data_IF_853169457386
#
_entry.id   IF_853169457386
#
_cell.length_a   1.000
_cell.length_b   1.000
_cell.length_c   1.000
_cell.angle_alpha   90.00
_cell.angle_beta   90.00
_cell.angle_gamma   90.00
#
_symmetry.space_group_name_H-M   'P 1'
#
loop_
_entity.id
_entity.type
_entity.pdbx_description
1 polymer ?
#
# COMPACT_ATOMS: atom_id res chain seq x y z
N UNK A 1 -3.96 8.63 -2.40
CA UNK A 1 -3.38 8.51 -0.51
C UNK A 1 -1.56 8.93 -0.83
N UNK A 2 -1.11 9.49 0.19
CA UNK A 2 0.51 9.44 -0.06
C UNK A 2 0.87 9.19 1.56
N UNK A 3 1.97 8.78 1.48
CA UNK A 3 2.39 7.76 2.76
C UNK A 3 4.06 8.48 2.83
N UNK A 4 4.21 9.25 3.76
CA UNK A 4 5.29 9.41 3.91
C UNK A 4 6.25 8.56 5.26
N UNK A 5 7.52 8.45 5.48
CA UNK A 5 8.32 7.64 6.38
C UNK A 5 9.66 8.10 6.67
N UNK A 6 9.18 8.25 8.23
CA UNK A 6 10.40 9.65 8.71
C UNK A 6 10.77 10.63 7.87
N UNK A 7 9.29 11.65 7.49
CA UNK A 7 9.75 12.56 6.88
C UNK A 7 9.82 12.67 5.33
N UNK A 8 10.09 11.79 4.59
CA UNK A 8 10.03 11.46 3.45
C UNK A 8 9.02 11.04 3.04
N UNK A 9 7.90 11.64 2.13
CA UNK A 9 7.37 10.77 0.82
C UNK A 9 7.84 9.57 0.10
N UNK A 10 7.00 8.65 0.42
CA UNK A 10 7.73 6.99 0.02
C UNK A 10 6.39 6.43 -0.96
N UNK A 11 5.55 6.97 -0.63
CA UNK A 11 4.48 7.11 -1.83
C UNK A 11 3.15 7.47 -2.29
N UNK A 12 3.16 7.76 -3.40
CA UNK A 12 1.90 8.59 -3.71
C UNK A 12 1.23 8.17 -4.99
N UNK A 13 -0.56 7.88 -4.39
CA UNK A 13 -1.42 7.25 -5.39
C UNK A 13 -2.58 8.03 -5.49
N UNK A 14 -3.02 8.09 -6.57
CA UNK A 14 -4.20 8.75 -7.09
C UNK A 14 -5.36 7.74 -8.06
N UNK A 15 -6.45 7.91 -7.94
CA UNK A 15 -7.06 7.72 -9.52
C UNK A 15 -6.17 7.82 -11.18
N UNK A 16 -6.75 7.07 -11.10
CA UNK A 16 -5.64 6.92 -12.91
C UNK A 16 -5.88 8.09 -13.73
N UNK A 17 -7.06 8.70 -13.46
CA UNK A 17 -7.61 10.03 -14.38
C UNK A 17 -7.19 11.06 -13.98
N UNK A 18 -6.71 11.25 -12.79
CA UNK A 18 -6.21 12.65 -12.29
C UNK A 18 -4.56 12.46 -12.21
N UNK A 19 -4.45 13.94 -12.36
CA UNK A 19 -2.67 14.27 -12.67
C UNK A 19 -2.23 14.04 -10.95
N UNK A 20 -1.38 13.61 -11.57
CA UNK A 20 -0.34 13.55 -9.44
C UNK A 20 0.17 15.13 -9.77
N UNK A 21 0.05 15.39 -8.94
CA UNK A 21 1.03 16.85 -9.16
C UNK A 21 1.81 16.91 -7.68
N UNK A 22 2.11 15.92 -7.46
CA UNK A 22 3.30 16.15 -6.29
C UNK A 22 4.63 15.77 -6.83
N UNK A 23 5.57 16.30 -6.19
CA UNK A 23 7.06 15.80 -7.02
C UNK A 23 7.51 14.75 -7.03
N UNK A 24 6.74 13.57 -5.91
CA UNK A 24 7.11 11.89 -5.73
C UNK A 24 6.80 11.27 -7.17
N UNK A 25 7.85 10.17 -7.72
CA UNK A 25 7.77 9.28 -8.89
C UNK A 25 8.23 8.36 -8.24
N UNK A 26 7.30 7.29 -8.78
CA UNK A 26 7.51 5.82 -8.66
C UNK A 26 9.25 5.24 -8.69
N UNK A 27 9.48 4.75 -8.27
CA UNK A 27 11.55 4.33 -8.44
C UNK A 27 11.29 2.91 -9.36
N UNK A 28 10.23 2.36 -9.19
CA UNK A 28 10.23 1.29 -10.18
C UNK A 28 9.05 1.52 -10.88
N UNK A 29 9.13 0.19 -12.36
CA UNK A 29 8.25 0.30 -13.12
C UNK A 29 6.83 0.10 -12.77
N UNK A 30 5.63 0.16 -13.34
CA UNK A 30 4.22 0.27 -12.99
C UNK A 30 4.09 -0.82 -12.35
N UNK A 31 3.14 -0.98 -11.20
CA UNK A 31 3.18 -2.64 -11.13
C UNK A 31 1.85 -2.87 -12.16
N UNK A 32 1.92 -4.13 -12.72
CA UNK A 32 0.77 -4.51 -13.52
C UNK A 32 0.00 -4.92 -12.96
N UNK A 33 -0.38 -4.52 -11.41
CA UNK A 33 -1.64 -4.84 -10.73
C UNK A 33 -2.64 -3.32 -11.40
N UNK A 34 -3.88 -4.09 -11.11
CA UNK A 34 -4.58 -3.03 -11.78
C UNK A 34 -6.16 -3.33 -10.47
N UNK A 35 -6.63 -2.37 -10.16
CA UNK A 35 -7.87 -2.22 -8.86
C UNK A 35 -8.86 -1.77 -9.81
N UNK A 36 -9.98 -1.65 -9.28
CA UNK A 36 -10.85 -0.70 -9.93
C UNK A 36 -10.56 0.94 -10.23
N UNK A 37 -9.66 1.63 -8.85
CA UNK A 37 -9.19 2.69 -9.46
C UNK A 37 -7.86 2.90 -9.78
N UNK A 38 -7.49 2.20 -11.01
CA UNK A 38 -6.36 1.89 -11.83
C UNK A 38 -5.21 1.35 -11.05
N UNK A 39 -3.96 1.29 -11.67
CA UNK A 39 -3.03 0.43 -11.41
C UNK A 39 -2.82 1.15 -9.76
N UNK A 40 -2.24 0.07 -9.10
CA UNK A 40 -1.57 -0.13 -7.64
C UNK A 40 -0.58 0.57 -8.11
N UNK A 41 -0.09 1.45 -6.73
CA UNK A 41 1.64 1.90 -6.97
C UNK A 41 2.65 1.47 -6.29
N UNK A 42 4.06 1.07 -6.55
CA UNK A 42 4.60 0.80 -5.10
C UNK A 42 5.53 1.90 -5.06
N UNK A 43 5.64 1.60 -3.71
CA UNK A 43 5.85 2.35 -2.61
C UNK A 43 7.72 2.83 -2.96
N UNK A 44 8.38 3.80 -2.52
CA UNK A 44 10.28 3.62 -2.23
C UNK A 44 10.23 2.97 -1.03
N UNK A 45 11.17 1.47 -1.53
CA UNK A 45 11.84 0.75 0.02
C UNK A 45 12.35 2.05 1.14
N UNK A 46 12.26 1.30 2.05
CA UNK A 46 12.35 1.87 3.51
C UNK A 46 12.94 0.90 4.30
N UNK A 47 14.00 1.22 5.36
CA UNK A 47 14.46 0.44 6.41
C UNK A 47 13.33 0.69 7.99
N UNK A 48 12.94 -0.37 8.13
CA UNK A 48 12.96 -0.55 9.96
C UNK A 48 13.75 -1.55 10.42
N UNK A 49 13.91 -0.75 12.32
CA UNK A 49 14.98 -1.57 12.84
C UNK A 49 13.98 -2.05 13.88
N UNK A 50 14.04 -3.27 14.35
CA UNK A 50 13.27 -3.82 15.52
C UNK A 50 12.82 -3.30 16.35
N UNK A 51 12.38 -3.17 17.22
CA UNK A 51 11.67 -2.34 18.27
C UNK A 51 12.03 -0.75 18.37
N UNK A 52 12.60 -0.53 17.39
CA UNK A 52 12.93 1.07 16.67
C UNK A 52 11.14 1.63 16.64
N UNK A 53 10.73 2.71 16.56
CA UNK A 53 9.68 3.31 15.89
C UNK A 53 10.09 3.72 14.70
N UNK A 54 8.94 3.87 13.89
CA UNK A 54 8.95 4.75 12.55
C UNK A 54 8.44 6.07 12.39
N UNK A 55 8.33 7.35 12.22
CA UNK A 55 7.68 7.95 12.07
C UNK A 55 6.81 7.96 10.75
N UNK A 56 5.31 7.64 10.30
CA UNK A 56 4.77 7.53 9.35
C UNK A 56 3.79 8.09 9.42
N UNK A 57 3.57 9.48 8.66
CA UNK A 57 2.70 10.14 8.00
C UNK A 57 1.52 9.46 6.96
N UNK A 58 0.27 9.33 7.36
CA UNK A 58 -0.61 8.83 5.93
C UNK A 58 -1.82 9.72 5.61
N UNK A 59 -1.28 10.34 4.48
CA UNK A 59 -2.50 11.12 3.56
C UNK A 59 -3.70 10.69 3.10
N UNK A 60 -4.67 10.69 3.39
CA UNK A 60 -6.04 10.33 2.57
C UNK A 60 -6.82 11.19 2.06
N UNK A 61 -6.77 11.61 1.03
CA UNK A 61 -7.48 12.62 0.11
C UNK A 61 -8.23 12.00 -0.69
N UNK A 62 -9.08 12.66 -1.23
CA UNK A 62 -10.58 12.50 -2.09
C UNK A 62 -11.49 13.43 -3.37
N UNK A 63 -10.83 13.47 -4.35
CA UNK A 63 -11.23 14.28 -5.16
C UNK A 63 -11.96 13.64 -6.78
N UNK A 64 -13.19 14.21 -7.86
CA UNK A 64 -13.40 15.86 -6.49
C UNK A 64 -14.76 15.73 -5.76
N UNK A 65 -15.35 14.13 -4.81
CA UNK A 65 -16.27 14.23 -4.44
C UNK A 65 -16.81 12.75 -5.02
N UNK A 66 -17.78 11.54 -4.28
CA UNK A 66 -18.16 10.83 -3.97
C UNK A 66 -17.75 9.63 -3.56
N UNK A 67 -17.05 8.69 -4.36
CA UNK A 67 -16.60 7.40 -3.60
C UNK A 67 -15.12 7.18 -3.65
N UNK A 68 -14.76 7.05 -2.44
CA UNK A 68 -13.52 6.61 -1.88
C UNK A 68 -12.90 5.66 -1.77
N UNK A 69 -11.76 5.23 -1.93
CA UNK A 69 -11.21 3.73 -1.85
C UNK A 69 -9.81 3.74 -1.76
N UNK A 70 -9.30 3.14 -0.74
CA UNK A 70 -7.40 3.09 -1.04
C UNK A 70 -7.23 2.17 0.24
N UNK A 71 -5.94 1.42 -0.38
CA UNK A 71 -5.78 0.30 0.01
C UNK A 71 -3.96 1.21 0.01
N UNK A 72 -3.57 0.30 1.66
CA UNK A 72 -2.41 0.40 1.90
C UNK A 72 -1.66 -1.17 2.21
N UNK A 73 -0.95 -1.72 1.41
CA UNK A 73 -0.26 -3.07 1.56
C UNK A 73 0.84 -2.61 1.61
N UNK A 74 1.57 -3.65 2.55
CA UNK A 74 3.05 -3.68 2.63
C UNK A 74 4.18 -5.01 2.31
N UNK A 75 4.95 -4.57 1.65
CA UNK A 75 6.04 -5.53 1.28
C UNK A 75 7.26 -5.48 2.31
N UNK A 76 7.99 -6.89 2.63
CA UNK A 76 9.49 -7.31 2.93
C UNK A 76 10.04 -7.48 2.19
N UNK A 77 10.64 -6.92 1.76
CA UNK A 77 12.12 -7.09 0.78
C UNK A 77 12.88 -9.06 1.17
N UNK A 78 12.61 -9.91 0.45
CA UNK A 78 13.22 -11.28 0.49
C UNK A 78 11.97 -12.22 0.72
N UNK A 79 10.75 -11.80 1.14
CA UNK A 79 9.68 -12.81 1.66
C UNK A 79 9.26 -13.03 0.65
N UNK A 80 8.75 -14.03 0.29
CA UNK A 80 7.45 -14.93 -0.54
C UNK A 80 6.10 -14.67 -0.07
N UNK A 81 5.51 -13.91 -1.55
CA UNK A 81 4.00 -14.01 -0.84
C UNK A 81 3.26 -15.33 -2.08
N UNK A 82 2.19 -15.31 -1.73
CA UNK A 82 1.13 -16.26 -2.52
C UNK A 82 0.78 -15.61 -3.30
N UNK A 83 -0.18 -16.34 -4.65
CA UNK A 83 -0.59 -15.52 -5.57
C UNK A 83 -1.92 -16.00 -6.01
N UNK A 84 -2.76 -15.07 -6.25
CA UNK A 84 -4.12 -15.32 -6.66
C UNK A 84 -4.48 -16.35 -7.74
N UNK A 85 -5.63 -16.61 -8.11
CA UNK A 85 -5.73 -17.14 -9.26
C UNK A 85 -5.79 -16.29 -11.08
N UNK A 86 -5.46 -15.58 -10.53
CA UNK A 86 -4.68 -14.14 -11.88
C UNK A 86 -3.05 -14.41 -11.86
N UNK A 87 -2.45 -14.48 -10.68
CA UNK A 87 -1.55 -14.51 -10.58
C UNK A 87 -0.76 -13.23 -9.67
N UNK A 88 -1.63 -12.27 -9.31
CA UNK A 88 -1.50 -11.03 -8.45
C UNK A 88 -0.52 -11.93 -7.21
N UNK A 89 0.34 -10.93 -6.91
CA UNK A 89 0.64 -11.42 -5.13
C UNK A 89 -0.03 -11.35 -4.16
N UNK A 90 -0.48 -11.47 -3.28
CA UNK A 90 -1.24 -11.36 -2.10
C UNK A 90 -0.56 -11.03 -0.96
N UNK A 91 -0.58 -9.73 -0.71
CA UNK A 91 0.60 -9.06 0.12
C UNK A 91 -0.06 -8.46 1.69
N UNK A 92 0.17 -8.67 2.27
CA UNK A 92 -0.60 -8.29 3.39
C UNK A 92 -0.91 -6.75 3.73
N UNK A 93 -2.23 -6.65 3.92
CA UNK A 93 -2.76 -4.85 4.36
C UNK A 93 -1.88 -4.82 5.54
N UNK A 94 -1.85 -3.60 5.58
CA UNK A 94 -0.75 -2.56 6.45
C UNK A 94 -1.83 -2.45 7.62
N UNK A 95 -1.86 -2.93 8.44
CA UNK A 95 -2.43 -2.75 10.20
C UNK A 95 -1.96 -2.16 11.12
N UNK A 96 -1.94 -0.95 11.67
CA UNK A 96 -1.27 -0.61 13.30
C UNK A 96 -2.01 -1.31 14.12
N UNK A 97 -3.40 -2.10 13.91
CA UNK A 97 -3.68 -2.86 14.97
C UNK A 97 -4.06 -4.19 14.51
N UNK A 98 -4.41 -5.47 15.50
CA UNK A 98 -4.72 -6.34 14.51
C UNK A 98 -6.39 -6.85 14.20
N UNK A 99 -6.78 -6.75 12.93
CA UNK A 99 -8.37 -6.88 12.56
C UNK A 99 -8.45 -8.07 11.74
N UNK A 100 -8.86 -8.76 11.92
CA UNK A 100 -9.59 -10.13 10.80
C UNK A 100 -10.10 -9.78 9.32
N UNK A 101 -9.79 -9.62 8.73
CA UNK A 101 -10.03 -9.72 6.88
C UNK A 101 -10.35 -11.01 6.82
N UNK A 102 -12.09 -10.27 6.51
CA UNK A 102 -12.70 -11.32 5.68
C UNK A 102 -12.65 -11.73 4.48
N UNK A 103 -11.89 -11.85 3.54
CA UNK A 103 -12.19 -11.90 2.11
C UNK A 103 -13.84 -11.83 1.51
N UNK A 104 -14.20 -10.93 1.48
CA UNK A 104 -15.52 -10.33 0.72
C UNK A 104 -15.02 -9.54 -0.41
N UNK A 105 -15.62 -9.87 -1.94
CA UNK A 105 -14.89 -9.25 -2.85
C UNK A 105 -14.87 -8.14 -3.14
N UNK A 106 -15.24 -7.46 -2.05
CA UNK A 106 -15.18 -5.68 -1.97
C UNK A 106 -14.55 -5.11 -1.52
N UNK A 107 -13.66 -5.13 -0.40
CA UNK A 107 -12.96 -4.34 0.67
C UNK A 107 -11.41 -4.08 0.43
N UNK A 108 -10.69 -5.23 0.19
CA UNK A 108 -9.16 -5.16 -0.29
C UNK A 108 -8.77 -6.31 -1.15
N UNK A 109 -7.84 -5.77 -2.19
CA UNK A 109 -7.68 -6.44 -3.57
C UNK A 109 -6.18 -6.99 -2.65
N UNK A 110 -5.75 -8.20 -3.50
CA UNK A 110 -4.51 -8.88 -3.05
C UNK A 110 -4.24 -9.23 -2.29
N UNK A 111 -5.34 -9.61 -1.02
CA UNK A 111 -4.50 -9.47 1.06
C UNK A 111 -4.94 -10.67 1.29
N UNK A 112 -3.98 -11.16 2.22
CA UNK A 112 -4.14 -12.00 3.24
C UNK A 112 -4.12 -11.77 4.51
N UNK A 113 -4.83 -12.47 5.74
CA UNK A 113 -4.88 -11.99 7.12
C UNK A 113 -3.48 -11.59 7.31
N UNK A 114 -3.11 -10.85 7.97
CA UNK A 114 -2.26 -10.47 8.42
C UNK A 114 -2.04 -9.90 9.98
N UNK A 115 -1.04 -10.07 10.55
CA UNK A 115 -0.94 -9.79 12.34
C UNK A 115 -0.59 -8.07 12.12
N UNK A 116 -0.59 -7.33 12.81
CA UNK A 116 -0.34 -5.76 12.49
C UNK A 116 1.39 -5.81 12.69
N UNK A 117 1.67 -5.07 11.32
CA UNK A 117 2.65 -4.44 10.68
C UNK A 117 3.82 -4.42 11.97
N UNK A 118 5.09 -4.53 12.26
CA UNK A 118 6.11 -4.20 13.13
C UNK A 118 7.37 -4.48 12.57
N UNK A 119 8.44 -3.09 12.55
CA UNK A 119 9.59 -3.31 12.47
C UNK A 119 10.32 -4.99 12.41
N UNK A 120 10.11 -5.47 11.82
CA UNK A 120 10.81 -6.76 11.46
C UNK A 120 12.66 -7.04 11.82
N UNK A 121 13.71 -7.95 12.33
CA UNK A 121 15.33 -7.78 12.13
C UNK A 121 15.34 -7.81 10.51
#
# INVERSE_FOLDING_TARGET
>A
MAVAVNGRTTLVSNWENTRNRSRWRQSDNSSDFRVWAGPLRHGDWFEGKKGQPIDLDILLGEYPGNIFGAWLLIEKQGATYGRDAQGNPELPVFQVRAKSITPAYQDVPFTTNSPPWTCHE
#
